data_IF_978490375974
#
_entry.id   IF_978490375974
#
_cell.length_a   1.000
_cell.length_b   1.000
_cell.length_c   1.000
_cell.angle_alpha   90.00
_cell.angle_beta   90.00
_cell.angle_gamma   90.00
#
_symmetry.space_group_name_H-M   'P 1'
#
loop_
_entity.id
_entity.type
_entity.pdbx_description
1 polymer ?
#
# COMPACT_ATOMS: atom_id res chain seq x y z
N UNK A 1 12.30 4.03 -12.05
CA UNK A 1 10.97 3.08 -11.35
C UNK A 1 10.93 3.04 -9.83
N UNK A 2 12.14 3.08 -9.17
CA UNK A 2 11.95 3.63 -7.79
C UNK A 2 11.55 4.77 -7.42
N UNK A 3 12.26 5.98 -8.07
CA UNK A 3 12.21 6.89 -7.25
C UNK A 3 10.77 7.96 -7.59
N UNK A 4 9.91 7.46 -8.98
CA UNK A 4 8.45 7.95 -9.45
C UNK A 4 7.99 7.50 -8.17
N UNK A 5 7.89 6.33 -7.38
CA UNK A 5 6.70 5.80 -6.59
C UNK A 5 6.92 5.77 -5.50
N UNK A 6 8.46 6.03 -5.49
CA UNK A 6 8.85 6.73 -3.77
C UNK A 6 7.75 7.80 -3.70
N UNK A 7 8.21 8.55 -4.62
CA UNK A 7 7.96 10.19 -4.49
C UNK A 7 6.29 10.08 -4.37
N UNK A 8 5.69 8.83 -4.98
CA UNK A 8 4.31 8.79 -4.94
C UNK A 8 3.71 8.19 -3.39
N UNK A 9 4.58 7.15 -2.77
CA UNK A 9 4.11 6.89 -1.34
C UNK A 9 4.64 7.89 -0.48
N UNK A 10 5.23 8.31 -0.20
CA UNK A 10 5.58 9.81 0.45
C UNK A 10 4.11 10.86 0.67
N UNK A 11 3.70 11.40 -0.77
CA UNK A 11 2.80 11.66 -0.71
C UNK A 11 1.55 11.25 -0.47
N UNK A 12 1.08 9.97 -0.61
CA UNK A 12 0.09 8.78 0.24
C UNK A 12 0.44 9.28 1.48
N UNK A 13 1.35 9.01 2.43
CA UNK A 13 1.61 8.93 3.64
C UNK A 13 1.16 10.57 3.81
N UNK A 14 1.64 11.62 3.69
CA UNK A 14 1.33 12.68 3.91
C UNK A 14 -0.28 13.01 4.29
N UNK A 15 -0.55 12.76 2.79
CA UNK A 15 -2.18 13.00 3.04
C UNK A 15 -2.96 11.97 4.39
N UNK A 16 -2.85 10.83 4.13
CA UNK A 16 -2.94 10.08 5.33
C UNK A 16 -2.26 10.54 6.74
N UNK A 17 -1.59 10.64 7.17
CA UNK A 17 -1.19 11.03 8.08
C UNK A 17 -1.75 12.85 8.30
N UNK A 18 -0.90 13.40 7.68
CA UNK A 18 -1.43 14.87 8.41
C UNK A 18 -3.16 15.50 7.57
N UNK A 19 -3.41 14.89 6.72
CA UNK A 19 -4.41 15.59 6.25
C UNK A 19 -5.97 14.71 6.55
N UNK A 20 -6.15 13.36 6.28
CA UNK A 20 -6.99 12.59 6.82
C UNK A 20 -7.60 11.56 8.12
N UNK A 21 -5.99 11.20 9.22
CA UNK A 21 -6.57 10.65 10.58
C UNK A 21 -5.49 11.75 10.89
N UNK A 22 -5.30 13.19 11.03
CA UNK A 22 -4.85 13.64 12.03
C UNK A 22 -5.34 13.89 13.50
N UNK A 23 -6.81 13.79 13.18
CA UNK A 23 -8.03 14.12 14.43
C UNK A 23 -8.12 12.79 14.84
N UNK A 24 -7.64 11.17 14.40
CA UNK A 24 -7.95 10.17 14.71
C UNK A 24 -7.65 9.71 15.80
N UNK A 25 -8.11 8.79 16.93
CA UNK A 25 -7.89 8.26 18.27
C UNK A 25 -7.49 7.00 18.05
N UNK A 26 -7.05 6.34 19.42
CA UNK A 26 -7.15 5.11 19.14
C UNK A 26 -7.76 4.41 20.47
N UNK A 27 -8.81 3.86 20.26
CA UNK A 27 -9.25 3.05 21.52
C UNK A 27 -8.69 1.45 21.33
N UNK A 28 -8.80 1.42 22.61
CA UNK A 28 -8.31 -0.23 22.79
C UNK A 28 -9.62 -0.74 23.25
N UNK A 29 -10.47 -1.53 22.12
CA UNK A 29 -11.72 -2.04 22.58
C UNK A 29 -11.62 -3.72 23.54
N UNK A 30 -10.63 -4.17 23.31
CA UNK A 30 -10.60 -5.41 24.14
C UNK A 30 -8.91 -5.65 23.70
N UNK A 31 -8.24 -6.21 24.46
CA UNK A 31 -7.04 -7.04 24.89
C UNK A 31 -6.62 -8.23 25.67
N UNK A 32 -6.25 -9.16 25.30
CA UNK A 32 -6.19 -10.09 25.68
C UNK A 32 -4.63 -10.82 25.31
N UNK A 33 -3.62 -10.59 25.66
CA UNK A 33 -2.39 -10.92 24.96
C UNK A 33 -2.15 -10.79 23.80
N UNK A 34 -2.49 -11.74 22.88
CA UNK A 34 -2.77 -11.67 21.71
C UNK A 34 -3.62 -11.47 21.17
N UNK A 35 -4.39 -11.70 21.65
CA UNK A 35 -6.09 -11.19 20.94
C UNK A 35 -6.62 -9.81 21.17
N UNK A 36 -6.26 -8.80 20.07
CA UNK A 36 -6.76 -7.43 20.79
C UNK A 36 -7.97 -7.26 19.13
N UNK A 37 -8.72 -6.40 20.16
CA UNK A 37 -9.44 -5.51 19.34
C UNK A 37 -9.54 -3.94 19.41
N UNK A 38 -9.03 -3.52 18.23
CA UNK A 38 -8.62 -1.79 18.42
C UNK A 38 -9.20 -1.20 17.67
N UNK A 39 -9.77 0.22 17.43
CA UNK A 39 -10.07 0.81 16.84
C UNK A 39 -9.49 2.52 16.53
N UNK A 40 -9.35 2.49 15.60
CA UNK A 40 -8.95 4.14 15.42
C UNK A 40 -9.41 5.20 14.59
N UNK A 41 -10.07 6.14 14.91
CA UNK A 41 -11.49 6.88 14.45
C UNK A 41 -11.06 8.33 14.37
N UNK A 42 -12.05 9.55 14.37
CA UNK A 42 -11.81 10.57 14.87
C UNK A 42 -13.05 10.71 15.87
N UNK A 43 -13.41 11.02 17.20
CA UNK A 43 -14.71 10.87 17.43
C UNK A 43 -15.98 11.55 16.89
N UNK A 44 -16.76 10.24 17.11
CA UNK A 44 -18.17 10.83 16.77
C UNK A 44 -18.46 10.62 14.94
N UNK A 45 -17.12 10.22 14.55
CA UNK A 45 -17.56 10.10 12.64
C UNK A 45 -17.15 8.51 12.52
N UNK A 46 -17.21 8.38 11.53
CA UNK A 46 -16.52 6.92 10.74
C UNK A 46 -16.13 6.89 9.49
N UNK A 47 -15.55 8.46 8.75
CA UNK A 47 -14.87 8.56 8.15
C UNK A 47 -13.37 8.32 8.49
N UNK A 48 -12.48 7.87 7.18
CA UNK A 48 -11.22 7.19 7.21
C UNK A 48 -11.11 6.41 8.60
N UNK A 49 -12.35 5.88 9.09
CA UNK A 49 -12.35 5.03 10.67
C UNK A 49 -11.84 3.66 10.03
N UNK A 50 -11.25 2.69 11.05
CA UNK A 50 -10.58 1.17 10.86
C UNK A 50 -10.57 0.84 12.13
N UNK A 51 -10.50 -0.53 12.04
CA UNK A 51 -10.46 -1.74 13.02
C UNK A 51 -9.60 -2.61 13.10
N UNK A 52 -8.93 -3.21 14.12
CA UNK A 52 -7.65 -4.01 14.17
C UNK A 52 -8.10 -5.18 14.60
N UNK A 53 -8.21 -6.52 14.28
CA UNK A 53 -8.19 -7.46 15.27
C UNK A 53 -6.96 -8.66 15.14
N UNK A 54 -6.44 -8.78 16.02
CA UNK A 54 -5.52 -9.92 15.89
C UNK A 54 -5.74 -11.22 16.97
N UNK A 55 -5.64 -12.53 16.44
CA UNK A 55 -5.15 -13.39 17.26
C UNK A 55 -4.37 -14.61 16.65
N UNK A 56 -3.65 -14.97 17.56
CA UNK A 56 -2.70 -16.15 17.10
C UNK A 56 -2.02 -16.35 15.60
N UNK A 57 -1.02 -15.35 15.10
CA UNK A 57 -0.55 -15.61 13.72
C UNK A 57 -1.47 -14.68 12.75
N UNK A 58 -2.35 -14.38 13.24
CA UNK A 58 -3.34 -13.56 12.44
C UNK A 58 -3.86 -12.07 13.07
N UNK A 59 -3.38 -11.41 11.86
CA UNK A 59 -4.16 -9.83 11.76
C UNK A 59 -5.27 -9.36 10.85
N UNK A 60 -6.11 -8.75 11.11
CA UNK A 60 -7.95 -8.64 10.34
C UNK A 60 -7.90 -7.07 10.53
N UNK A 61 -7.77 -6.19 9.29
CA UNK A 61 -8.31 -4.78 9.24
C UNK A 61 -9.47 -4.75 8.17
N UNK A 62 -10.57 -3.73 8.98
CA UNK A 62 -11.55 -3.43 8.57
C UNK A 62 -12.32 -2.10 9.17
N UNK A 63 -12.79 -1.46 7.88
CA UNK A 63 -13.73 0.13 8.51
C UNK A 63 -13.55 0.36 7.10
N UNK A 64 -13.43 1.87 6.74
CA UNK A 64 -13.58 2.71 5.63
C UNK A 64 -12.34 2.31 5.13
N UNK A 65 -11.09 2.08 6.06
CA UNK A 65 -10.01 2.08 5.53
C UNK A 65 -9.48 0.73 5.22
N UNK A 66 -9.15 -0.02 4.56
CA UNK A 66 -8.20 -1.25 5.11
C UNK A 66 -9.43 -2.38 4.73
N UNK A 67 -10.60 -2.34 4.24
CA UNK A 67 -11.77 -3.05 4.14
C UNK A 67 -11.30 -4.42 3.69
N UNK A 68 -11.43 -5.81 4.79
CA UNK A 68 -11.11 -6.95 4.46
C UNK A 68 -9.97 -7.51 4.64
N UNK A 69 -8.85 -6.80 4.35
CA UNK A 69 -7.31 -7.26 4.36
C UNK A 69 -7.15 -8.34 5.58
N UNK A 70 -6.63 -9.31 5.48
CA UNK A 70 -5.89 -10.17 6.31
C UNK A 70 -4.65 -10.86 5.95
N UNK A 71 -3.74 -11.02 7.31
CA UNK A 71 -2.43 -11.35 7.01
C UNK A 71 -2.21 -12.32 7.94
N UNK A 72 -1.22 -13.26 7.59
CA UNK A 72 -1.30 -14.13 8.53
C UNK A 72 0.85 -14.42 8.20
N UNK A 73 1.43 -14.63 9.42
CA UNK A 73 2.64 -14.95 9.98
C UNK A 73 3.26 -15.76 11.24
N UNK A 74 3.36 -14.60 12.36
CA UNK A 74 3.72 -14.42 13.59
C UNK A 74 2.97 -14.71 14.28
N UNK A 75 3.02 -15.55 15.34
CA UNK A 75 2.40 -15.81 16.67
C UNK A 75 1.42 -14.42 17.22
N UNK A 76 1.95 -13.48 17.34
CA UNK A 76 2.03 -12.11 17.84
C UNK A 76 2.50 -11.21 16.20
N UNK A 77 1.41 -10.71 15.67
CA UNK A 77 1.79 -10.03 14.19
C UNK A 77 2.22 -8.63 14.84
N UNK A 78 1.81 -8.28 15.43
CA UNK A 78 1.90 -6.91 16.13
C UNK A 78 3.58 -6.55 16.02
N UNK A 79 4.36 -8.14 16.24
CA UNK A 79 5.93 -8.32 16.19
C UNK A 79 6.23 -8.06 14.79
N UNK A 80 5.88 -8.75 13.80
CA UNK A 80 5.63 -8.92 12.40
C UNK A 80 5.75 -7.10 11.63
N UNK A 81 4.70 -6.42 12.49
CA UNK A 81 4.14 -5.27 11.40
C UNK A 81 4.64 -4.20 11.89
N UNK A 82 5.26 -4.27 13.08
CA UNK A 82 6.49 -3.07 13.89
C UNK A 82 6.85 -1.91 13.24
N UNK A 83 6.62 -0.99 12.48
CA UNK A 83 7.65 -0.17 11.70
C UNK A 83 8.60 0.02 12.10
N UNK A 84 10.13 0.36 11.91
CA UNK A 84 11.25 0.86 12.37
C UNK A 84 10.69 2.09 11.76
N UNK A 85 9.98 3.33 12.70
CA UNK A 85 9.64 4.45 12.19
C UNK A 85 10.01 5.29 13.51
N UNK A 86 10.89 6.42 12.92
CA UNK A 86 11.97 7.30 13.76
C UNK A 86 10.73 8.34 14.53
N UNK A 87 10.00 9.34 13.60
CA UNK A 87 9.31 10.17 14.10
C UNK A 87 8.04 10.17 13.61
N UNK A 88 6.78 10.81 14.00
CA UNK A 88 5.13 11.09 12.81
C UNK A 88 5.66 11.72 11.67
N UNK A 89 6.99 12.24 11.73
CA UNK A 89 6.71 13.58 10.68
C UNK A 89 7.51 12.93 9.22
N UNK A 90 7.57 11.73 9.40
CA UNK A 90 8.22 10.50 8.23
C UNK A 90 7.32 9.15 8.20
N UNK A 91 7.56 9.27 6.94
CA UNK A 91 6.82 7.96 6.50
C UNK A 91 7.21 6.38 7.29
N UNK A 92 6.47 5.16 7.73
CA UNK A 92 7.05 4.67 8.26
C UNK A 92 7.72 3.78 7.26
N UNK A 93 8.80 2.86 7.60
CA UNK A 93 9.48 2.24 6.96
C UNK A 93 8.42 0.48 6.75
N UNK A 94 7.60 0.84 5.58
CA UNK A 94 7.07 -0.18 5.09
C UNK A 94 7.71 -1.35 4.10
N UNK A 95 7.64 -2.33 4.27
CA UNK A 95 8.12 -3.22 2.97
C UNK A 95 6.56 -3.67 2.54
N UNK A 96 6.37 -3.06 1.25
CA UNK A 96 4.63 -3.46 0.98
C UNK A 96 4.40 -4.81 -0.12
N UNK A 97 5.56 -5.13 -0.34
CA UNK A 97 6.05 -6.69 -1.42
C UNK A 97 5.97 -7.26 -0.43
N UNK A 98 6.88 -7.47 0.76
CA UNK A 98 7.44 -8.48 1.59
C UNK A 98 5.91 -8.46 3.09
N UNK A 99 5.09 -7.53 2.98
CA UNK A 99 3.40 -7.10 4.03
C UNK A 99 2.29 -8.31 2.64
N UNK A 100 2.77 -7.68 1.34
CA UNK A 100 1.64 -8.79 0.40
C UNK A 100 1.51 -10.10 0.15
N UNK A 101 3.32 -10.37 0.77
CA UNK A 101 2.96 -11.91 0.61
C UNK A 101 2.45 -12.82 1.79
N UNK A 102 2.50 -11.60 2.70
CA UNK A 102 1.12 -12.07 3.92
C UNK A 102 -0.02 -12.73 3.68
N UNK A 103 -0.37 -11.67 2.79
CA UNK A 103 -2.01 -11.74 2.37
C UNK A 103 -2.86 -13.13 2.56
N UNK A 104 -4.44 -13.27 2.93
CA UNK A 104 -4.67 -14.39 2.90
C UNK A 104 -5.16 -14.94 1.64
N UNK A 105 -5.15 -15.96 1.28
CA UNK A 105 -4.91 -16.52 0.19
C UNK A 105 -5.78 -16.20 -1.08
N UNK A 106 -7.35 -15.63 -0.89
CA UNK A 106 -8.44 -15.02 -1.58
C UNK A 106 -8.14 -13.52 -2.05
N UNK A 107 -7.13 -12.66 -1.42
CA UNK A 107 -6.60 -11.69 -1.70
C UNK A 107 -5.28 -11.56 -1.90
N UNK A 108 -4.90 -12.69 -2.23
CA UNK A 108 -3.44 -12.50 -3.01
C UNK A 108 -3.56 -12.09 -4.92
N UNK A 109 -2.89 -11.09 -5.03
CA UNK A 109 -3.23 -10.45 -6.60
C UNK A 109 -4.11 -9.49 -6.49
N UNK A 110 -4.52 -8.79 -4.68
CA UNK A 110 -5.53 -7.59 -5.23
C UNK A 110 -4.33 -6.63 -4.29
N UNK A 111 -3.04 -6.40 -4.24
CA UNK A 111 -1.69 -5.40 -4.03
C UNK A 111 -2.01 -4.92 -4.88
N UNK A 112 -1.60 -5.15 -5.94
CA UNK A 112 -1.20 -4.20 -7.23
C UNK A 112 -2.38 -4.42 -8.12
N UNK A 113 -2.73 -3.28 -9.39
CA UNK A 113 -3.27 -3.30 -10.30
C UNK A 113 -2.65 -2.67 -11.57
N UNK A 114 -2.80 -2.75 -12.47
CA UNK A 114 -2.59 -2.52 -13.66
C UNK A 114 -2.56 -0.89 -14.05
N UNK A 115 -1.47 -0.16 -14.30
CA UNK A 115 -0.91 1.35 -14.32
C UNK A 115 -1.21 1.71 -15.52
N UNK A 116 -2.05 2.06 -16.65
CA UNK A 116 -1.57 2.99 -17.73
C UNK A 116 -0.66 3.62 -17.86
N UNK A 117 -0.03 4.38 -16.88
CA UNK A 117 1.19 5.49 -16.90
C UNK A 117 2.42 4.64 -16.74
N UNK A 118 2.38 3.62 -15.95
CA UNK A 118 3.31 2.60 -15.68
C UNK A 118 3.67 1.81 -17.18
N UNK A 119 2.46 1.41 -17.66
CA UNK A 119 2.51 0.66 -19.07
C UNK A 119 3.24 1.79 -19.83
N UNK A 120 2.65 3.27 -20.05
CA UNK A 120 3.27 4.32 -21.12
C UNK A 120 4.63 4.65 -20.91
N UNK A 121 5.25 4.47 -19.25
CA UNK A 121 6.76 4.87 -18.99
C UNK A 121 7.62 3.82 -19.48
N UNK A 122 6.83 2.73 -19.51
CA UNK A 122 8.08 1.54 -19.93
C UNK A 122 7.83 1.17 -21.31
N UNK A 123 6.81 1.72 -21.99
CA UNK A 123 6.70 1.68 -23.85
C UNK A 123 8.20 2.86 -24.08
N UNK A 124 7.97 3.95 -23.53
CA UNK A 124 8.91 5.08 -23.70
C UNK A 124 10.33 4.41 -23.26
N UNK A 125 10.66 3.54 -22.63
CA UNK A 125 11.95 3.44 -22.09
C UNK A 125 12.45 2.40 -22.88
N UNK A 126 11.40 1.48 -23.58
CA UNK A 126 12.11 0.33 -24.05
C UNK A 126 12.01 1.15 -25.65
N UNK A 127 11.52 1.91 -25.83
CA UNK A 127 11.95 2.49 -27.08
C UNK A 127 12.73 3.53 -27.57
N UNK A 128 13.09 4.44 -26.57
CA UNK A 128 14.50 4.83 -26.40
C UNK A 128 15.55 4.02 -26.40
N UNK A 129 15.53 2.90 -25.56
CA UNK A 129 16.76 2.16 -25.52
C UNK A 129 16.73 1.03 -27.01
N UNK A 130 15.60 1.08 -27.76
CA UNK A 130 15.47 0.60 -28.99
C UNK A 130 16.65 1.53 -29.91
N UNK A 131 16.18 2.47 -29.56
CA UNK A 131 16.68 3.70 -30.67
C UNK A 131 18.47 4.09 -30.85
N UNK A 132 18.33 3.73 -29.56
CA UNK A 132 19.75 3.73 -28.96
C UNK A 132 20.59 2.63 -29.14
N UNK A 133 20.18 1.56 -29.08
CA UNK A 133 20.93 0.83 -29.80
C UNK A 133 21.26 0.16 -31.05
N UNK A 134 20.10 0.73 -31.81
CA UNK A 134 20.38 0.04 -33.39
C UNK A 134 20.13 1.63 -33.94
N UNK A 135 20.61 2.64 -33.37
CA UNK A 135 21.12 3.88 -34.05
C UNK A 135 19.97 3.94 -34.65
N UNK A 136 18.54 3.67 -34.65
CA UNK A 136 17.50 4.08 -35.26
C UNK A 136 16.44 5.27 -34.96
N UNK A 137 15.98 6.33 -36.04
CA UNK A 137 15.15 7.47 -35.75
C UNK A 137 14.15 6.69 -35.24
N UNK A 138 13.39 6.54 -33.88
CA UNK A 138 12.25 6.44 -33.66
C UNK A 138 11.35 7.21 -33.03
N UNK A 139 9.95 7.57 -33.66
CA UNK A 139 8.76 8.51 -32.91
C UNK A 139 8.58 8.20 -31.66
N UNK A 140 9.32 8.56 -30.50
CA UNK A 140 9.01 7.72 -29.14
C UNK A 140 7.56 8.28 -28.88
N UNK A 141 7.47 9.67 -29.24
CA UNK A 141 6.07 10.46 -28.74
C UNK A 141 4.45 9.78 -29.51
N UNK A 142 4.82 9.72 -31.10
CA UNK A 142 4.33 8.89 -31.30
C UNK A 142 4.00 7.48 -30.95
N UNK A 143 4.48 6.62 -31.00
CA UNK A 143 4.46 5.55 -30.17
C UNK A 143 3.62 5.56 -28.80
N UNK A 144 3.86 6.20 -28.28
CA UNK A 144 3.47 6.32 -26.71
C UNK A 144 1.68 7.02 -26.57
N UNK A 145 1.79 7.83 -27.74
CA UNK A 145 0.46 8.52 -28.33
C UNK A 145 -0.07 7.20 -28.97
N UNK A 146 -0.14 6.11 -29.65
CA UNK A 146 -0.67 4.71 -30.19
C UNK A 146 -0.77 4.01 -29.20
N UNK A 147 0.16 3.78 -28.26
CA UNK A 147 0.31 3.29 -26.82
C UNK A 147 -0.97 3.45 -25.91
N UNK A 148 -1.18 4.37 -25.71
CA UNK A 148 -2.67 5.11 -24.95
C UNK A 148 -4.10 4.81 -25.17
N UNK A 149 -3.86 4.39 -26.43
CA UNK A 149 -5.21 4.19 -26.74
C UNK A 149 -5.61 2.41 -26.84
N UNK A 150 -4.45 1.85 -25.74
CA UNK A 150 -4.81 0.61 -25.58
C UNK A 150 -4.73 0.01 -24.09
N UNK A 151 -4.89 0.82 -23.51
CA UNK A 151 -4.45 1.25 -21.74
C UNK A 151 -5.92 0.94 -21.05
N UNK A 152 -7.18 -0.10 -21.81
CA UNK A 152 -8.10 -0.24 -21.18
C UNK A 152 -7.95 -1.14 -19.25
N UNK A 153 -7.07 -2.31 -20.41
CA UNK A 153 -6.79 -3.21 -19.57
C UNK A 153 -5.26 -3.76 -19.74
N UNK A 154 -4.36 -4.56 -18.55
CA UNK A 154 -3.26 -5.20 -19.04
C UNK A 154 -3.46 -6.03 -20.35
N UNK A 155 -4.33 -7.08 -20.84
CA UNK A 155 -4.34 -7.52 -21.60
C UNK A 155 -4.36 -6.89 -23.18
N UNK A 156 -5.30 -5.76 -23.32
CA UNK A 156 -5.31 -4.92 -24.58
C UNK A 156 -4.21 -4.17 -24.59
N UNK A 157 -3.36 -3.80 -23.56
CA UNK A 157 -2.36 -3.61 -23.42
C UNK A 157 -0.67 -4.10 -23.80
N UNK A 158 -1.17 -5.56 -23.44
CA UNK A 158 -0.05 -6.62 -24.12
C UNK A 158 -0.29 -7.13 -25.23
N UNK A 159 -1.80 -6.79 -25.64
CA UNK A 159 -1.66 -7.44 -26.79
C UNK A 159 -1.00 -6.37 -28.25
N UNK A 160 -1.78 -5.06 -28.02
CA UNK A 160 -0.70 -4.07 -28.67
C UNK A 160 0.96 -4.41 -28.52
N UNK A 161 1.18 -4.37 -27.52
CA UNK A 161 2.44 -4.50 -27.51
C UNK A 161 3.21 -5.42 -28.28
N UNK A 162 2.55 -6.75 -28.07
CA UNK A 162 2.63 -7.73 -29.13
C UNK A 162 2.80 -7.84 -30.41
N UNK A 163 2.03 -6.72 -30.95
CA UNK A 163 2.21 -6.32 -32.42
C UNK A 163 2.94 -5.46 -32.88
N UNK A 164 3.68 -4.28 -32.10
CA UNK A 164 4.84 -3.89 -31.89
C UNK A 164 6.00 -4.51 -31.61
N UNK A 165 6.40 -5.73 -31.71
CA UNK A 165 7.00 -6.02 -31.68
C UNK A 165 8.54 -6.02 -32.15
N UNK A 166 8.89 -5.39 -33.17
CA UNK A 166 9.76 -4.39 -34.05
C UNK A 166 10.66 -4.00 -33.09
N UNK A 167 9.78 -2.44 -31.70
CA UNK A 167 10.55 -2.34 -31.06
C UNK A 167 10.20 -2.31 -29.67
N UNK A 168 9.16 -2.90 -29.22
CA UNK A 168 9.06 -4.01 -28.21
C UNK A 168 9.05 -5.34 -27.86
N UNK A 169 10.07 -5.85 -27.76
CA UNK A 169 10.96 -6.82 -26.93
C UNK A 169 9.96 -7.97 -26.22
N UNK A 170 10.15 -9.42 -27.13
CA UNK A 170 9.56 -10.37 -26.03
C UNK A 170 9.20 -10.47 -24.89
N UNK A 171 10.62 -9.77 -24.19
CA UNK A 171 10.79 -9.64 -22.45
C UNK A 171 9.66 -8.47 -22.23
N UNK A 172 8.97 -7.80 -23.57
CA UNK A 172 8.57 -6.69 -22.34
C UNK A 172 7.16 -6.81 -22.52
N UNK A 173 6.53 -7.76 -23.74
CA UNK A 173 4.97 -7.96 -23.64
C UNK A 173 4.78 -9.02 -23.12
N UNK A 174 5.57 -10.09 -22.42
CA UNK A 174 5.57 -10.75 -21.84
C UNK A 174 6.04 -11.11 -19.80
N UNK A 175 7.00 -10.14 -20.20
CA UNK A 175 7.83 -10.61 -18.80
C UNK A 175 7.82 -8.83 -17.65
N UNK A 176 7.44 -7.59 -18.50
CA UNK A 176 7.61 -6.43 -18.11
C UNK A 176 6.60 -6.20 -17.11
N UNK A 177 6.49 -5.55 -16.05
CA UNK A 177 5.57 -5.62 -14.87
C UNK A 177 5.30 -4.33 -15.09
N UNK A 178 3.68 -3.83 -15.48
CA UNK A 178 3.14 -2.50 -15.41
C UNK A 178 2.10 -2.25 -14.17
N UNK A 179 2.44 -3.08 -13.37
CA UNK A 179 1.34 -2.81 -11.97
C UNK A 179 2.00 -1.74 -11.21
N UNK A 180 1.18 -1.22 -10.23
CA UNK A 180 1.06 -0.87 -9.07
C UNK A 180 0.54 -0.74 -7.70
N UNK A 181 1.46 -0.40 -6.69
CA UNK A 181 0.32 -0.76 -5.60
C UNK A 181 -1.18 -0.38 -5.44
N UNK A 182 -2.02 -1.33 -4.96
CA UNK A 182 -3.39 -0.60 -5.01
C UNK A 182 -3.57 0.60 -3.76
N UNK A 183 -4.15 1.05 -4.07
CA UNK A 183 -4.42 2.71 -2.97
C UNK A 183 -5.36 2.22 -1.62
N UNK A 184 -6.12 1.47 -1.86
CA UNK A 184 -6.80 0.66 -0.63
C UNK A 184 -5.43 -0.38 -0.24
N UNK A 185 -4.71 -1.16 -0.45
CA UNK A 185 -3.61 -2.07 -0.01
C UNK A 185 -2.45 -1.02 0.68
N UNK A 186 -2.42 -0.03 0.40
CA UNK A 186 -1.29 0.69 0.49
C UNK A 186 -1.86 1.62 1.64
N UNK A 187 -3.18 2.06 1.81
CA UNK A 187 -3.88 2.48 3.07
C UNK A 187 -3.54 1.65 3.77
N UNK A 188 -4.08 0.24 3.90
CA UNK A 188 -4.12 -0.29 4.48
C UNK A 188 -2.96 -0.58 5.19
N UNK A 189 -1.73 -0.94 5.02
CA UNK A 189 -0.62 -0.98 5.47
C UNK A 189 -0.60 0.33 6.07
N UNK A 190 -0.29 1.63 5.93
CA UNK A 190 -0.81 3.12 6.50
C UNK A 190 -1.75 2.72 8.14
N UNK A 191 -2.97 2.37 7.67
CA UNK A 191 -3.47 1.92 9.19
C UNK A 191 -2.98 1.11 9.78
N UNK A 192 -2.17 0.10 9.77
CA UNK A 192 -1.69 -0.90 10.34
C UNK A 192 -0.65 -0.27 11.36
N UNK A 193 0.51 0.27 10.30
CA UNK A 193 1.67 0.85 10.91
C UNK A 193 1.44 2.06 11.73
N UNK A 194 0.27 2.86 11.69
CA UNK A 194 -0.28 4.25 12.27
C UNK A 194 -0.83 3.63 13.73
N UNK A 195 -1.60 2.44 13.76
CA UNK A 195 -2.17 1.24 14.79
C UNK A 195 -1.15 1.04 15.67
N UNK A 196 -0.09 0.64 15.30
CA UNK A 196 1.03 -0.53 15.97
C UNK A 196 1.45 0.55 16.31
N UNK A 197 2.23 1.74 15.94
CA UNK A 197 2.73 3.06 16.75
C UNK A 197 1.89 3.53 17.63
N UNK A 198 0.62 3.87 17.95
CA UNK A 198 -0.01 4.36 18.57
C UNK A 198 -0.39 3.26 19.94
N UNK A 199 -0.59 2.25 19.54
CA UNK A 199 -0.67 0.79 20.59
C UNK A 199 0.66 1.04 21.31
N UNK A 200 1.94 0.87 20.52
CA UNK A 200 3.18 1.28 21.34
C UNK A 200 3.43 2.51 22.44
N UNK A 201 2.56 3.07 21.64
CA UNK A 201 2.89 4.55 22.69
C UNK A 201 1.83 5.00 23.66
N UNK A 202 0.57 4.33 23.56
CA UNK A 202 0.12 4.53 24.65
C UNK A 202 0.75 3.17 25.79
N UNK A 203 1.22 1.63 25.39
CA UNK A 203 2.21 0.91 26.51
C UNK A 203 3.38 1.62 27.20
N UNK A 204 4.09 2.69 26.21
CA UNK A 204 5.02 2.90 26.87
C UNK A 204 5.18 4.14 27.91
N UNK A 205 3.74 4.46 27.66
CA UNK A 205 3.03 5.57 28.73
C UNK A 205 2.68 4.85 30.09
N UNK A 206 3.61 5.23 31.09
CA UNK A 206 3.33 4.65 32.49
C UNK A 206 1.82 4.79 32.60
N UNK A 207 1.30 3.85 33.18
CA UNK A 207 -0.08 4.44 33.86
C UNK A 207 -0.20 5.42 35.19
N UNK A 208 -0.19 6.37 35.13
CA UNK A 208 -0.16 7.45 36.03
C UNK A 208 -1.44 8.08 35.96
N UNK A 209 -2.48 7.75 36.74
CA UNK A 209 -3.99 8.44 36.94
C UNK A 209 -4.83 7.39 36.21
N UNK A 210 -5.30 6.19 36.89
CA UNK A 210 -6.77 5.65 37.08
C UNK A 210 -7.05 6.25 37.97
N UNK A 211 -7.78 7.70 38.41
CA UNK A 211 -8.66 7.61 39.66
C UNK A 211 -9.84 7.04 39.50
N UNK A 212 -10.16 5.91 39.92
CA UNK A 212 -11.33 5.21 39.82
C UNK A 212 -12.93 6.44 39.75
N UNK A 213 -13.40 5.81 39.12
CA UNK A 213 -14.60 6.96 39.24
C UNK A 213 -15.31 6.96 40.56
N UNK A 214 -15.37 8.27 41.25
CA UNK A 214 -16.29 8.34 42.17
C UNK A 214 -18.12 8.20 42.29
N UNK A 215 -18.24 6.85 43.11
CA UNK A 215 -19.49 6.58 43.19
C UNK A 215 -20.50 7.70 43.68
N UNK A 216 -21.24 7.58 42.91
CA UNK A 216 -22.46 8.67 43.45
C UNK A 216 -23.75 7.97 43.58
#
# INVERSE_FOLDING_TARGET
>A
MFDLMNNTLEQEWDYFAKDATKDHELTIIREDGVYRHLRVATPGTNTYAWEIVTWPGHLAISGDVGDGYTFSRLYDMFDFFNPHATTNDTMPSIDFHYWAEKLGFAQRGTEKRFSPEQFLHRVREAAEAYAKEYDKNIDVEALCTQASHHTDNEYTAREWARDEDTVLSQDFYWEADFSVYDHHYVTACFAIADTIRRYNDVKKTPQENITAPATV
#
